data_IF_912065570862
#
_entry.id   IF_912065570862
#
_cell.length_a   1.000
_cell.length_b   1.000
_cell.length_c   1.000
_cell.angle_alpha   90.00
_cell.angle_beta   90.00
_cell.angle_gamma   90.00
#
_symmetry.space_group_name_H-M   'P 1'
#
loop_
_entity.id
_entity.type
_entity.pdbx_description
1 polymer ?
#
# COMPACT_ATOMS: atom_id res chain seq x y z
N UNK A 1 13.15 -5.51 -49.87
CA UNK A 1 12.72 -5.93 -48.48
C UNK A 1 12.50 -4.26 -47.58
N UNK A 2 11.98 -3.33 -48.58
CA UNK A 2 10.72 -1.96 -47.78
C UNK A 2 9.66 -2.28 -46.88
N UNK A 3 9.50 -4.10 -46.54
CA UNK A 3 8.28 -4.34 -46.04
C UNK A 3 8.35 -4.71 -44.53
N UNK A 4 9.58 -5.17 -44.50
CA UNK A 4 10.28 -5.09 -42.91
C UNK A 4 10.19 -4.10 -41.97
N UNK A 5 10.38 -2.94 -42.60
CA UNK A 5 10.34 -1.61 -41.82
C UNK A 5 8.97 -0.99 -41.20
N UNK A 6 7.76 -1.40 -41.64
CA UNK A 6 7.01 -1.32 -41.34
C UNK A 6 6.25 -2.11 -40.38
N UNK A 7 6.53 -3.65 -40.71
CA UNK A 7 6.20 -4.76 -39.94
C UNK A 7 6.50 -4.39 -38.20
N UNK A 8 8.28 -3.76 -38.17
CA UNK A 8 9.05 -3.68 -36.82
C UNK A 8 8.65 -2.42 -36.18
N UNK A 9 7.90 -1.30 -37.02
CA UNK A 9 7.12 0.36 -36.53
C UNK A 9 5.76 -0.65 -35.90
N UNK A 10 5.40 -1.02 -36.44
CA UNK A 10 4.15 -1.86 -35.90
C UNK A 10 4.23 -3.06 -34.78
N UNK A 11 5.33 -3.45 -34.20
CA UNK A 11 5.59 -4.18 -33.44
C UNK A 11 6.04 -3.62 -32.40
N UNK A 12 6.84 -2.44 -32.76
CA UNK A 12 7.25 -1.46 -31.87
C UNK A 12 6.17 -0.62 -30.56
N UNK A 13 5.23 0.02 -31.87
CA UNK A 13 4.25 0.21 -31.08
C UNK A 13 3.19 0.00 -30.53
N UNK A 14 2.80 -1.49 -30.59
CA UNK A 14 2.58 -2.58 -29.90
C UNK A 14 2.89 -2.24 -28.54
N UNK A 15 4.55 -2.79 -28.69
CA UNK A 15 5.01 -2.95 -27.33
C UNK A 15 5.04 -2.12 -26.33
N UNK A 16 5.35 -0.71 -26.84
CA UNK A 16 5.22 0.49 -26.42
C UNK A 16 3.67 0.86 -25.82
N UNK A 17 2.49 0.43 -26.46
CA UNK A 17 1.46 0.24 -25.85
C UNK A 17 0.87 -0.37 -24.71
N UNK A 18 1.61 -1.92 -24.97
CA UNK A 18 1.12 -2.58 -23.62
C UNK A 18 2.28 -2.21 -22.73
N UNK A 19 3.62 -1.60 -22.93
CA UNK A 19 4.35 -1.21 -21.77
C UNK A 19 3.55 0.28 -21.20
N UNK A 20 3.06 1.02 -21.54
CA UNK A 20 2.27 2.17 -21.64
C UNK A 20 1.12 1.67 -20.30
N UNK A 21 0.14 0.51 -20.81
CA UNK A 21 -0.58 -0.18 -19.83
C UNK A 21 -0.37 -0.65 -18.85
N UNK A 22 0.72 -1.74 -18.76
CA UNK A 22 1.58 -2.48 -18.08
C UNK A 22 1.96 -1.03 -16.87
N UNK A 23 2.61 -0.17 -16.90
CA UNK A 23 3.16 0.94 -16.35
C UNK A 23 1.51 1.76 -15.94
N UNK A 24 0.81 1.91 -16.15
CA UNK A 24 -0.55 2.53 -15.64
C UNK A 24 -1.26 1.52 -14.76
N UNK A 25 -1.49 0.52 -15.05
CA UNK A 25 -1.71 -0.92 -13.85
C UNK A 25 -1.17 -1.02 -12.89
N UNK A 26 0.48 -0.88 -13.18
CA UNK A 26 0.95 -1.37 -11.70
C UNK A 26 1.34 -0.43 -11.08
N UNK A 27 1.53 1.51 -11.76
CA UNK A 27 1.49 2.45 -10.61
C UNK A 27 0.12 2.68 -10.23
N UNK A 28 -0.65 2.21 -10.70
CA UNK A 28 -2.02 2.00 -9.28
C UNK A 28 -1.87 1.29 -8.27
N UNK A 29 -0.41 1.40 -8.16
CA UNK A 29 0.37 1.27 -6.60
C UNK A 29 -0.63 1.67 -5.21
N UNK A 30 -1.57 0.79 -5.08
CA UNK A 30 -1.80 1.02 -3.52
C UNK A 30 -2.70 2.17 -3.69
N UNK A 31 -3.74 2.28 -4.00
CA UNK A 31 -5.31 3.32 -3.72
C UNK A 31 -4.71 3.33 -1.50
N UNK A 32 -4.72 4.09 -0.97
CA UNK A 32 -4.30 4.33 0.34
C UNK A 32 -5.64 4.28 0.96
N UNK A 33 -6.28 2.86 1.21
CA UNK A 33 -7.90 3.09 1.87
C UNK A 33 -7.64 3.90 3.23
N UNK A 34 -8.58 4.84 3.05
CA UNK A 34 -8.80 5.12 4.56
C UNK A 34 -9.29 4.26 5.47
N UNK A 35 -9.27 4.21 6.71
CA UNK A 35 -9.48 3.30 7.46
C UNK A 35 -9.03 4.11 8.80
N UNK A 36 -10.56 3.44 9.38
CA UNK A 36 -10.57 4.10 10.97
C UNK A 36 -9.09 3.69 11.97
N UNK A 37 -8.79 4.72 13.16
CA UNK A 37 -8.36 4.31 13.79
C UNK A 37 -8.57 2.92 14.48
N UNK A 38 -10.06 2.92 15.16
CA UNK A 38 -9.88 1.11 15.23
C UNK A 38 -9.61 0.42 14.89
N UNK A 39 -9.87 -0.10 13.19
CA UNK A 39 -9.62 -1.00 12.60
C UNK A 39 -7.77 -0.89 12.39
N UNK A 40 -7.40 0.33 12.54
CA UNK A 40 -5.59 -0.17 12.92
C UNK A 40 -5.27 -0.68 14.20
N UNK A 41 -5.76 -0.40 15.26
CA UNK A 41 -5.72 -1.22 16.74
C UNK A 41 -5.92 -2.52 16.71
N UNK A 42 -7.30 -2.80 16.28
CA UNK A 42 -7.51 -4.47 16.09
C UNK A 42 -6.87 -5.07 14.98
N UNK A 43 -6.40 -4.75 13.58
CA UNK A 43 -5.14 -5.14 12.80
C UNK A 43 -4.14 -5.44 13.43
N UNK A 44 -3.54 -4.40 14.48
CA UNK A 44 -2.36 -4.55 15.10
C UNK A 44 -2.62 -5.66 16.71
N UNK A 45 -3.67 -5.96 16.91
CA UNK A 45 -3.88 -6.46 17.57
C UNK A 45 -4.32 -8.01 17.16
N UNK A 46 -5.07 -8.25 16.48
CA UNK A 46 -5.53 -9.42 15.77
C UNK A 46 -4.25 -10.39 14.98
N UNK A 47 -3.30 -9.99 14.75
CA UNK A 47 -2.30 -10.19 13.69
C UNK A 47 -0.97 -9.20 13.19
N UNK A 48 -0.17 -9.04 14.26
CA UNK A 48 1.29 -8.27 14.62
C UNK A 48 1.95 -9.12 13.18
N UNK A 49 1.80 -9.91 12.74
CA UNK A 49 2.87 -10.82 11.75
C UNK A 49 2.23 -10.80 10.53
N UNK A 50 0.85 -9.61 10.21
CA UNK A 50 0.28 -9.39 8.92
C UNK A 50 0.60 -8.03 8.37
N UNK A 51 1.43 -7.11 9.75
CA UNK A 51 1.65 -5.57 9.04
C UNK A 51 3.09 -5.57 9.27
N UNK A 52 3.40 -5.72 7.51
CA UNK A 52 4.97 -5.52 6.94
C UNK A 52 5.67 -4.65 8.09
N UNK A 53 4.57 -3.21 7.61
CA UNK A 53 5.43 -1.73 8.29
C UNK A 53 4.22 -0.37 8.14
N UNK A 54 4.55 -0.03 9.41
CA UNK A 54 4.00 0.65 9.93
C UNK A 54 4.73 2.15 9.18
N UNK A 55 4.53 3.15 8.84
CA UNK A 55 4.93 4.41 8.85
C UNK A 55 3.79 5.38 9.48
N UNK A 56 4.68 6.00 10.80
CA UNK A 56 4.11 7.26 11.01
C UNK A 56 4.49 8.32 10.75
N UNK A 57 3.17 9.30 9.82
CA UNK A 57 3.37 10.43 9.84
C UNK A 57 2.61 11.65 10.33
N UNK A 58 3.41 12.35 11.08
CA UNK A 58 2.48 13.60 11.97
C UNK A 58 2.22 12.93 13.65
N UNK A 59 2.36 11.99 13.70
CA UNK A 59 1.76 11.72 15.02
C UNK A 59 0.43 11.43 15.44
N UNK A 60 -0.14 11.55 14.21
CA UNK A 60 -1.64 11.27 14.33
C UNK A 60 -1.63 10.69 12.66
N UNK A 61 -1.33 10.53 11.99
CA UNK A 61 -1.49 9.54 10.86
C UNK A 61 -0.65 8.12 10.68
N UNK A 62 -0.94 7.04 10.76
CA UNK A 62 -0.54 5.59 10.59
C UNK A 62 -1.02 5.16 9.20
N UNK A 63 0.03 4.41 8.40
CA UNK A 63 -0.35 4.25 7.16
C UNK A 63 0.85 2.57 7.37
N UNK A 64 -0.19 1.68 7.23
CA UNK A 64 0.21 0.05 6.83
C UNK A 64 -0.04 -0.47 5.97
N UNK A 65 0.90 -1.24 5.93
CA UNK A 65 0.81 -2.20 4.61
C UNK A 65 0.42 -3.62 5.01
N UNK A 66 -0.84 -4.60 4.77
CA UNK A 66 -1.37 -5.48 5.09
C UNK A 66 -0.83 -6.34 4.05
N UNK A 67 -0.73 -7.47 4.24
CA UNK A 67 -0.24 -8.92 4.00
C UNK A 67 -0.29 -9.25 2.17
N UNK A 68 -2.42 -8.77 2.42
CA UNK A 68 -2.37 -8.77 0.99
C UNK A 68 -1.98 -7.44 0.16
N UNK A 69 -1.16 -6.63 0.33
CA UNK A 69 -0.40 -5.60 -0.54
C UNK A 69 -1.08 -4.52 -0.18
N UNK A 70 -2.41 -4.34 0.55
CA UNK A 70 -3.41 -3.06 0.72
C UNK A 70 -2.36 -2.27 2.03
N UNK A 71 -2.54 -0.85 1.41
CA UNK A 71 -1.86 -0.21 1.80
C UNK A 71 -3.32 0.85 2.45
N UNK A 72 -2.98 1.38 3.88
CA UNK A 72 -4.20 1.69 5.02
C UNK A 72 -3.81 2.80 5.10
N UNK A 73 -4.60 3.80 5.47
CA UNK A 73 -4.55 5.02 6.09
C UNK A 73 -5.21 5.29 7.15
N UNK A 74 -5.14 5.04 8.90
CA UNK A 74 -6.09 6.13 9.64
C UNK A 74 -5.08 7.20 9.97
N UNK A 75 -6.30 8.31 10.56
CA UNK A 75 -6.20 9.56 10.31
C UNK A 75 -6.94 9.26 12.67
N UNK A 76 -5.85 9.65 13.43
CA UNK A 76 -6.16 9.64 15.31
C UNK A 76 -5.18 9.79 15.66
N UNK A 77 -5.72 10.48 16.87
CA UNK A 77 -4.54 10.71 18.22
C UNK A 77 -3.89 9.52 19.11
N UNK A 78 -2.46 9.71 18.81
CA UNK A 78 -1.81 8.73 19.66
C UNK A 78 -1.82 8.95 21.25
N UNK A 79 -2.82 8.82 22.14
CA UNK A 79 -2.99 9.27 23.29
C UNK A 79 -2.18 8.28 24.43
N UNK A 80 -1.67 8.74 25.50
CA UNK A 80 -0.78 7.88 26.18
C UNK A 80 -1.78 6.56 27.14
N UNK A 81 -3.44 6.75 27.03
CA UNK A 81 -3.94 5.75 27.14
C UNK A 81 -3.92 4.85 26.30
N UNK A 82 -4.43 5.27 25.08
CA UNK A 82 -3.73 4.39 23.97
C UNK A 82 -2.21 3.40 23.81
N UNK A 83 -1.35 4.51 24.13
CA UNK A 83 0.37 3.57 24.18
C UNK A 83 -0.08 2.84 25.33
N UNK A 84 -0.47 3.34 26.54
CA UNK A 84 -1.15 2.52 27.57
C UNK A 84 -1.59 1.00 27.13
N UNK A 85 -2.66 1.07 26.80
CA UNK A 85 -3.45 0.27 26.15
C UNK A 85 -1.83 -1.05 25.38
N UNK A 86 -1.74 -0.31 24.33
CA UNK A 86 -0.78 -1.43 23.43
C UNK A 86 0.53 -2.10 24.31
N UNK A 87 0.68 -0.92 25.21
CA UNK A 87 1.61 -1.78 26.36
C UNK A 87 1.42 -2.90 27.19
N UNK A 88 0.21 -2.38 27.41
CA UNK A 88 -0.56 -3.55 28.34
C UNK A 88 -0.53 -5.02 27.62
N UNK A 89 -0.82 -4.80 26.15
CA UNK A 89 -1.40 -6.11 25.79
C UNK A 89 -0.21 -6.77 24.89
N UNK A 90 1.31 -6.58 25.91
CA UNK A 90 2.80 -7.63 25.95
C UNK A 90 2.95 -8.16 24.18
N UNK A 91 2.83 -6.72 23.49
CA UNK A 91 4.01 -7.54 22.44
C UNK A 91 5.02 -7.48 22.78
N UNK A 92 5.37 -9.22 22.53
CA UNK A 92 6.62 -9.90 22.55
C UNK A 92 6.94 -10.59 21.46
#
# INVERSE_FOLDING_TARGET
>A
MRQSHRTIMMWGALLLMFYIIYVVVSNKGAEVQEATFSEFLDEVDSNSQAIGTVDIHNESEFVWTTDNKLRKRAVGKLTDDTIRHLRDKDIK
#
